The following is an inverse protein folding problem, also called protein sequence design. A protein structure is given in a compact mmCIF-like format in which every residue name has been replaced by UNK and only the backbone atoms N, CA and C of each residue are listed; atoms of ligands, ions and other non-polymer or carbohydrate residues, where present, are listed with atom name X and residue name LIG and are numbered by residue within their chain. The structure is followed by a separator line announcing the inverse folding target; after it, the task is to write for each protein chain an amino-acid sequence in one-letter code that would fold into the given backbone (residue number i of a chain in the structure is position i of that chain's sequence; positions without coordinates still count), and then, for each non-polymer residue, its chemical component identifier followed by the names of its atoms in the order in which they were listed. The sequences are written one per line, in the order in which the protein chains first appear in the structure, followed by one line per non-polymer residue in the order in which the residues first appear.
data_IF_198843032535
#
_entry.id   IF_198843032535
#
_cell.length_a   1.000
_cell.length_b   1.000
_cell.length_c   1.000
_cell.angle_alpha   90.00
_cell.angle_beta   90.00
_cell.angle_gamma   90.00
#
_symmetry.space_group_name_H-M   'P 1'
#
loop_
_entity.id
_entity.type
_entity.pdbx_description
1 polymer ?
#
# COMPACT_ATOMS: atom_id res chain seq x y z
N UNK A 1 -9.62 9.36 2.85
CA UNK A 1 -8.61 9.24 3.39
C UNK A 1 -7.40 8.50 2.61
N UNK A 2 -6.08 8.55 2.53
CA UNK A 2 -5.53 7.34 1.47
C UNK A 2 -5.74 6.33 1.50
N UNK A 3 -5.88 5.45 3.09
CA UNK A 3 -6.45 4.10 3.52
C UNK A 3 -7.85 3.40 2.52
N UNK A 4 -8.61 4.49 2.72
CA UNK A 4 -9.97 4.28 2.15
C UNK A 4 -9.91 4.18 0.26
N UNK A 5 -9.05 4.93 -0.01
CA UNK A 5 -8.51 5.04 -1.65
C UNK A 5 -8.25 3.76 -1.30
N UNK A 6 -7.35 2.90 -0.74
CA UNK A 6 -6.26 1.61 -0.65
C UNK A 6 -7.38 0.56 -1.08
N UNK A 7 -8.48 0.59 -0.05
CA UNK A 7 -9.43 -0.46 0.20
C UNK A 7 -10.29 -0.59 -1.20
N UNK A 8 -10.63 0.79 -1.87
CA UNK A 8 -11.64 0.37 -3.07
C UNK A 8 -10.71 0.30 -4.12
N UNK A 9 -9.51 0.26 -4.14
CA UNK A 9 -8.42 -0.16 -5.09
C UNK A 9 -8.06 -1.44 -4.92
N UNK A 10 -7.67 -2.10 -3.71
CA UNK A 10 -7.66 -3.48 -3.36
C UNK A 10 -9.06 -4.02 -3.88
N UNK A 11 -10.40 -3.49 -3.26
CA UNK A 11 -11.46 -4.68 -4.10
C UNK A 11 -11.74 -4.53 -5.48
N UNK A 12 -11.25 -3.16 -5.84
CA UNK A 12 -11.61 -3.27 -7.43
C UNK A 12 -10.51 -4.33 -8.55
N UNK A 13 -9.35 -4.19 -8.08
CA UNK A 13 -8.33 -4.91 -8.38
C UNK A 13 -8.18 -6.67 -8.15
N UNK A 14 -8.88 -6.83 -6.83
CA UNK A 14 -9.50 -8.35 -6.26
C UNK A 14 -10.57 -8.90 -7.64
N UNK A 15 -11.82 -7.79 -7.88
CA UNK A 15 -12.68 -8.36 -8.72
C UNK A 15 -11.72 -8.40 -10.16
N UNK A 16 -11.36 -7.43 -10.45
CA UNK A 16 -10.67 -7.40 -12.12
C UNK A 16 -9.76 -8.55 -12.85
N UNK A 17 -9.26 -8.54 -11.19
CA UNK A 17 -8.12 -9.89 -11.97
C UNK A 17 -7.91 -11.07 -10.92
N UNK A 18 -9.48 -11.06 -10.31
CA UNK A 18 -9.04 -12.64 -9.15
C UNK A 18 -7.81 -12.38 -8.40
N UNK A 19 -6.73 -11.66 -8.58
CA UNK A 19 -5.41 -11.84 -7.92
C UNK A 19 -5.81 -10.92 -6.42
N UNK A 20 -4.98 -10.96 -5.23
CA UNK A 20 -4.50 -10.32 -4.31
C UNK A 20 -3.12 -9.66 -4.10
N UNK A 21 -3.06 -8.86 -3.72
CA UNK A 21 -2.18 -7.88 -3.68
C UNK A 21 -1.32 -7.99 -2.56
N UNK A 22 -0.11 -8.71 -2.86
CA UNK A 22 0.91 -9.41 -1.40
C UNK A 22 2.11 -8.35 -1.57
N UNK A 23 2.47 -7.86 -2.42
CA UNK A 23 3.87 -6.56 -2.14
C UNK A 23 2.98 -5.14 -2.91
N UNK A 24 3.09 -4.19 -1.92
CA UNK A 24 2.95 -2.83 -2.01
C UNK A 24 4.40 -1.99 -2.27
N UNK A 25 4.71 -1.52 -3.34
CA UNK A 25 5.73 -0.84 -3.58
C UNK A 25 5.72 0.51 -3.25
N UNK A 26 5.79 1.50 -2.29
CA UNK A 26 5.65 2.76 -2.30
C UNK A 26 6.83 3.56 -2.17
N UNK A 27 6.88 4.79 -2.98
CA UNK A 27 7.78 5.66 -2.22
C UNK A 27 7.56 6.42 -0.66
N UNK A 28 8.48 6.27 0.04
CA UNK A 28 8.39 7.07 1.33
C UNK A 28 7.86 8.44 1.31
N UNK A 29 6.47 8.76 1.06
CA UNK A 29 6.41 9.73 1.27
C UNK A 29 5.26 9.63 2.25
N UNK A 30 5.53 10.86 3.13
CA UNK A 30 4.80 10.64 4.73
C UNK A 30 3.32 10.46 4.96
N UNK A 31 2.65 10.53 4.13
CA UNK A 31 1.42 10.15 3.48
C UNK A 31 1.15 8.61 4.00
N UNK A 32 2.00 7.32 3.35
CA UNK A 32 1.99 6.54 3.63
C UNK A 32 2.66 5.75 4.59
N UNK A 33 3.04 6.95 5.55
CA UNK A 33 3.94 6.03 7.51
C UNK A 33 2.85 6.24 8.01
N UNK A 34 1.63 6.45 7.85
CA UNK A 34 0.40 6.45 8.61
C UNK A 34 0.38 5.05 9.31
N UNK A 35 0.39 4.79 10.49
CA UNK A 35 -0.06 3.19 11.91
C UNK A 35 -1.23 2.86 11.28
N UNK A 36 -2.17 3.64 10.12
CA UNK A 36 -3.75 2.80 10.65
C UNK A 36 -3.53 1.90 9.24
N UNK A 37 -2.79 2.59 8.29
CA UNK A 37 -2.37 2.12 7.06
C UNK A 37 -1.51 0.98 7.22
N UNK A 38 -0.29 0.71 8.14
CA UNK A 38 0.67 0.13 8.04
C UNK A 38 -0.52 -1.43 9.00
N UNK A 39 -1.03 -1.13 10.18
CA UNK A 39 -1.62 -2.10 10.53
C UNK A 39 -2.81 -2.78 9.59
N UNK A 40 -3.33 -1.93 8.47
CA UNK A 40 -4.25 -2.46 7.77
C UNK A 40 -3.49 -3.90 6.72
N UNK A 41 -1.93 -2.88 6.19
CA UNK A 41 -1.53 -3.48 5.10
C UNK A 41 -0.81 -5.30 6.00
N UNK A 42 -0.66 -5.31 7.59
CA UNK A 42 -0.46 -6.53 8.45
C UNK A 42 -1.37 -6.93 8.11
N UNK A 43 -2.77 -6.78 8.65
CA UNK A 43 -4.09 -7.55 9.10
C UNK A 43 -4.33 -8.13 7.43
N UNK A 44 -4.14 -7.96 6.32
CA UNK A 44 -4.26 -8.40 4.99
C UNK A 44 -3.20 -8.69 4.42
N UNK A 45 -2.24 -9.15 5.18
CA UNK A 45 -1.11 -9.58 4.81
C UNK A 45 0.23 -9.35 3.58
N UNK A 46 -0.30 -7.99 3.48
CA UNK A 46 0.47 -6.52 2.57
C UNK A 46 1.82 -6.90 2.96
N UNK A 47 2.61 -7.33 2.16
CA UNK A 47 3.86 -6.52 2.34
C UNK A 47 4.37 -5.41 1.84
N UNK A 48 5.19 -4.36 2.44
CA UNK A 48 5.58 -3.12 2.09
C UNK A 48 7.07 -2.91 1.49
N UNK A 49 6.97 -2.63 0.44
CA UNK A 49 8.20 -2.12 0.37
C UNK A 49 8.67 -0.40 0.28
N UNK A 50 9.08 -0.15 0.82
CA UNK A 50 9.74 1.21 1.09
C UNK A 50 10.58 1.41 -0.23
N UNK A 51 10.40 1.68 -1.39
CA UNK A 51 11.76 2.94 -1.94
C UNK A 51 11.90 4.07 -0.95
N UNK A 52 13.37 4.19 -0.77
CA UNK A 52 14.39 5.68 -0.71
C UNK A 52 13.59 6.29 -1.61
N UNK A 53 13.37 7.08 -1.14
CA UNK A 53 13.13 8.89 -2.36
C UNK A 53 14.70 8.87 -2.71
N UNK A 54 14.54 9.20 -4.39
CA UNK A 54 15.81 9.10 -5.02
C UNK A 54 16.49 10.51 -4.27
N UNK A 55 17.24 10.41 -3.63
CA UNK A 55 17.96 11.69 -3.77
C UNK A 55 18.46 11.91 -4.25
N UNK A 56 18.67 12.75 -5.74
CA UNK A 56 19.81 12.96 -6.77
C UNK A 56 21.24 13.77 -5.86
N UNK A 57 21.90 12.87 -6.42
CA UNK A 57 23.17 13.45 -5.38
C UNK A 57 23.18 14.54 -6.70
#
# INVERSE_FOLDING_TARGET
KILEKFRQFKAITKSETNNKIEILKIDKREEFLNVEFTNYCKANGIKRQLTQARTHA
#
